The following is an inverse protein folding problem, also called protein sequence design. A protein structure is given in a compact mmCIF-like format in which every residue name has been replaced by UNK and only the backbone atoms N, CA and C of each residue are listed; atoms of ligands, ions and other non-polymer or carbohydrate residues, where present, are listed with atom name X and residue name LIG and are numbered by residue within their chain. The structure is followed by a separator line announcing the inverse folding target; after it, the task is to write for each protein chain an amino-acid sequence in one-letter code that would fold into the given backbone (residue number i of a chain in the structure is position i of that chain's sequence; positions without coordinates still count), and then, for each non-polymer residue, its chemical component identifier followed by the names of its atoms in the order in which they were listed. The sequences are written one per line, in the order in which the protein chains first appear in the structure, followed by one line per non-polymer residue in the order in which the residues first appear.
data_IF_000752992594
#
_entry.id   IF_000752992594
#
_cell.length_a   1.000
_cell.length_b   1.000
_cell.length_c   1.000
_cell.angle_alpha   90.00
_cell.angle_beta   90.00
_cell.angle_gamma   90.00
#
_symmetry.space_group_name_H-M   'P 1'
#
loop_
_entity.id
_entity.type
_entity.pdbx_description
1 polymer ?
#
# COMPACT_ATOMS: atom_id res chain seq x y z
N UNK A 1 -27.41 -13.43 -43.38
CA UNK A 1 -26.23 -14.09 -43.79
C UNK A 1 -25.53 -14.30 -42.27
N UNK A 2 -25.16 -15.75 -42.60
CA UNK A 2 -24.29 -16.06 -41.22
C UNK A 2 -23.25 -15.05 -41.05
N UNK A 3 -23.09 -14.82 -39.51
CA UNK A 3 -21.83 -13.88 -39.38
C UNK A 3 -20.79 -14.65 -39.20
N UNK A 4 -19.82 -14.42 -39.09
CA UNK A 4 -18.52 -15.34 -38.98
C UNK A 4 -18.01 -15.32 -37.65
N UNK A 5 -17.31 -16.12 -37.00
CA UNK A 5 -16.95 -16.21 -35.82
C UNK A 5 -15.60 -15.99 -35.23
N UNK A 6 -15.51 -15.25 -34.86
CA UNK A 6 -13.95 -14.57 -33.93
C UNK A 6 -13.30 -15.21 -32.99
N UNK A 7 -12.32 -15.84 -32.82
CA UNK A 7 -11.29 -16.23 -31.82
C UNK A 7 -10.70 -14.95 -31.54
N UNK A 8 -10.24 -14.54 -30.76
CA UNK A 8 -9.52 -12.86 -29.93
C UNK A 8 -8.44 -13.81 -29.49
N UNK A 9 -6.91 -13.30 -29.87
CA UNK A 9 -5.75 -13.54 -29.71
C UNK A 9 -5.02 -12.53 -28.85
N UNK A 10 -5.36 -12.83 -27.62
CA UNK A 10 -4.83 -11.58 -26.72
C UNK A 10 -3.35 -11.63 -26.60
N UNK A 11 -2.41 -12.81 -27.15
CA UNK A 11 -0.93 -12.52 -27.51
C UNK A 11 -0.60 -11.86 -28.51
N UNK A 12 -1.20 -11.76 -29.37
CA UNK A 12 -1.04 -10.61 -30.84
C UNK A 12 -0.97 -9.46 -30.18
N UNK A 13 -0.07 -8.68 -29.77
CA UNK A 13 0.09 -7.33 -29.60
C UNK A 13 1.15 -6.50 -29.94
N UNK A 14 0.57 -5.53 -30.06
CA UNK A 14 2.05 -3.91 -30.88
C UNK A 14 3.00 -4.06 -29.84
N UNK A 15 4.49 -3.98 -30.16
CA UNK A 15 5.44 -3.13 -29.32
C UNK A 15 5.10 -2.23 -29.11
N UNK A 16 4.83 -1.00 -29.80
CA UNK A 16 5.03 0.55 -29.97
C UNK A 16 3.97 1.23 -31.06
N UNK A 17 3.20 2.47 -30.38
CA UNK A 17 2.10 3.31 -31.09
C UNK A 17 1.89 2.80 -32.62
N UNK A 18 2.86 2.43 -33.36
CA UNK A 18 2.83 2.83 -34.82
C UNK A 18 3.06 1.33 -35.36
N UNK A 19 3.21 0.30 -34.73
CA UNK A 19 3.51 -1.28 -35.20
C UNK A 19 1.58 -1.57 -34.68
N UNK A 20 0.84 -1.88 -35.94
CA UNK A 20 -0.45 -2.66 -35.66
C UNK A 20 -0.86 -4.29 -36.22
N UNK A 21 -0.41 -4.82 -35.26
CA UNK A 21 -0.35 -6.19 -35.86
C UNK A 21 -1.42 -6.94 -36.42
N UNK A 22 -1.39 -7.32 -37.10
CA UNK A 22 -2.51 -8.18 -38.04
C UNK A 22 -2.63 -9.55 -37.62
N UNK A 23 -3.71 -9.89 -37.06
CA UNK A 23 -4.11 -11.94 -37.69
C UNK A 23 -5.48 -12.63 -38.67
N UNK A 24 -5.33 -13.55 -38.75
CA UNK A 24 -6.74 -14.08 -39.12
C UNK A 24 -7.35 -14.37 -37.87
N UNK A 25 -8.73 -13.97 -37.75
CA UNK A 25 -9.86 -14.09 -36.50
C UNK A 25 -10.61 -15.00 -36.91
N UNK A 26 -10.95 -15.88 -38.04
CA UNK A 26 -11.51 -17.17 -38.21
C UNK A 26 -10.57 -18.19 -38.73
N UNK A 27 -10.55 -19.10 -37.85
CA UNK A 27 -9.75 -20.17 -38.99
C UNK A 27 -10.10 -21.36 -39.50
N UNK A 28 -12.04 -20.92 -39.61
CA UNK A 28 -12.75 -21.57 -40.48
C UNK A 28 -12.32 -21.35 -41.94
N UNK A 29 -11.80 -22.93 -42.88
CA UNK A 29 -11.01 -22.77 -43.84
C UNK A 29 -12.11 -22.61 -45.48
N UNK A 30 -13.54 -21.94 -44.91
CA UNK A 30 -14.42 -21.55 -45.80
C UNK A 30 -15.60 -20.36 -46.24
N UNK A 31 -14.60 -19.01 -45.33
CA UNK A 31 -15.29 -18.72 -45.37
C UNK A 31 -14.86 -16.93 -45.81
N UNK A 32 -14.88 -15.54 -45.91
CA UNK A 32 -14.50 -14.34 -45.65
C UNK A 32 -13.46 -13.86 -44.72
N UNK A 33 -11.95 -14.30 -44.88
CA UNK A 33 -10.99 -14.06 -43.73
C UNK A 33 -11.65 -12.87 -42.94
N UNK A 34 -11.27 -12.48 -41.82
CA UNK A 34 -11.95 -11.05 -41.17
C UNK A 34 -10.48 -11.16 -40.21
N UNK A 35 -9.79 -10.53 -41.08
CA UNK A 35 -8.51 -9.76 -40.35
C UNK A 35 -8.60 -8.32 -39.08
N UNK A 36 -8.11 -8.98 -37.56
CA UNK A 36 -8.45 -8.56 -37.09
C UNK A 36 -6.91 -7.93 -36.78
N UNK A 37 -7.03 -6.28 -36.30
CA UNK A 37 -5.86 -4.95 -36.41
C UNK A 37 -5.77 -5.30 -34.86
N UNK A 38 -4.76 -5.24 -34.63
CA UNK A 38 -4.49 -4.81 -32.74
C UNK A 38 -3.77 -3.15 -32.62
N UNK A 39 -4.28 -2.47 -31.87
CA UNK A 39 -4.30 -1.15 -31.35
C UNK A 39 -3.47 -0.93 -29.99
N UNK A 40 -2.91 -0.27 -29.62
CA UNK A 40 -2.00 -0.03 -28.12
C UNK A 40 -2.54 1.40 -27.92
N UNK A 41 -2.93 1.84 -27.01
CA UNK A 41 -3.06 3.37 -26.31
C UNK A 41 -2.21 3.09 -24.80
N UNK A 42 -1.89 4.18 -24.52
CA UNK A 42 -2.06 4.41 -23.15
C UNK A 42 -3.28 4.70 -22.30
N UNK A 43 -4.18 3.73 -21.59
CA UNK A 43 -5.40 4.18 -21.14
C UNK A 43 -5.61 3.41 -18.93
N UNK A 44 -5.74 4.11 -18.20
CA UNK A 44 -6.05 5.79 -18.58
C UNK A 44 -5.21 6.80 -18.84
N UNK A 45 -5.17 7.55 -19.71
CA UNK A 45 -4.41 8.43 -19.84
C UNK A 45 -3.02 9.34 -18.75
N UNK A 46 -1.90 9.02 -19.04
CA UNK A 46 -1.26 9.61 -17.96
C UNK A 46 -0.87 8.31 -16.96
N UNK A 47 -1.40 7.34 -16.77
CA UNK A 47 -0.81 6.18 -16.22
C UNK A 47 0.45 5.19 -16.86
N UNK A 48 0.28 4.17 -16.08
CA UNK A 48 1.05 3.22 -16.42
C UNK A 48 0.35 2.00 -17.22
N UNK A 49 -0.37 2.03 -17.19
CA UNK A 49 -1.51 0.52 -18.40
C UNK A 49 -1.55 0.98 -19.90
N UNK A 50 -1.38 -0.08 -20.44
CA UNK A 50 -1.58 -0.22 -22.01
C UNK A 50 -3.21 -1.04 -22.07
N UNK A 51 -3.56 -0.51 -22.87
CA UNK A 51 -4.44 -1.27 -23.54
C UNK A 51 -4.60 -1.31 -25.11
N UNK A 52 -4.53 -2.79 -25.17
CA UNK A 52 -4.51 -3.38 -26.44
C UNK A 52 -5.83 -3.49 -27.27
N UNK A 53 -6.52 -3.24 -27.69
CA UNK A 53 -7.73 -2.73 -28.69
C UNK A 53 -7.85 -3.93 -29.80
N UNK A 54 -8.42 -5.04 -29.81
CA UNK A 54 -8.95 -5.87 -31.17
C UNK A 54 -10.11 -5.79 -31.96
N UNK A 55 -9.82 -5.24 -33.28
CA UNK A 55 -10.96 -4.98 -33.86
C UNK A 55 -10.74 -5.48 -35.33
N UNK A 56 -11.82 -5.50 -35.94
CA UNK A 56 -12.27 -5.60 -37.49
C UNK A 56 -11.17 -4.96 -38.29
N UNK A 57 -10.18 -4.97 -39.60
CA UNK A 57 -9.64 -3.96 -40.20
C UNK A 57 -10.89 -3.59 -41.42
N UNK A 58 -11.46 -3.95 -41.51
CA UNK A 58 -12.88 -3.50 -42.59
C UNK A 58 -12.47 -1.95 -42.62
N UNK A 59 -12.05 -0.79 -42.25
CA UNK A 59 -11.85 0.29 -42.49
C UNK A 59 -13.35 1.09 -42.01
N UNK A 60 -14.53 0.29 -41.51
CA UNK A 60 -15.47 1.05 -40.99
C UNK A 60 -15.79 -0.09 -39.41
N UNK A 61 -16.66 0.32 -38.57
CA UNK A 61 -16.47 -0.45 -37.36
C UNK A 61 -17.35 -2.07 -37.32
N UNK A 62 -16.78 -2.89 -38.25
CA UNK A 62 -17.65 -4.06 -38.59
C UNK A 62 -17.63 -5.07 -37.11
N UNK A 63 -18.68 -4.92 -37.72
CA UNK A 63 -19.48 -6.06 -35.99
C UNK A 63 -19.07 -7.58 -36.49
N UNK A 64 -18.90 -8.50 -35.53
CA UNK A 64 -18.20 -9.79 -35.79
C UNK A 64 -18.98 -10.80 -34.04
N UNK A 65 -18.93 -12.36 -34.73
CA UNK A 65 -19.85 -13.03 -33.65
C UNK A 65 -17.96 -13.54 -32.62
N UNK A 66 -18.39 -12.96 -31.53
CA UNK A 66 -17.26 -13.66 -30.61
C UNK A 66 -17.06 -14.87 -30.60
N UNK A 67 -16.91 -15.74 -30.83
CA UNK A 67 -16.51 -17.48 -30.36
C UNK A 67 -15.39 -17.46 -29.07
N UNK A 68 -14.58 -16.84 -28.36
CA UNK A 68 -13.46 -17.23 -27.73
C UNK A 68 -12.66 -16.10 -27.85
N UNK A 69 -12.21 -16.02 -26.42
CA UNK A 69 -10.89 -15.29 -25.90
C UNK A 69 -9.83 -15.98 -25.03
N UNK A 70 -8.88 -15.95 -26.36
CA UNK A 70 -7.26 -16.71 -25.73
C UNK A 70 -6.25 -15.74 -25.23
N UNK A 71 -5.98 -16.57 -23.99
CA UNK A 71 -4.44 -15.92 -23.56
C UNK A 71 -3.28 -15.54 -23.96
N UNK A 72 -2.48 -14.66 -23.66
CA UNK A 72 -0.95 -14.93 -24.23
C UNK A 72 -0.27 -16.09 -24.38
N UNK A 73 -0.68 -17.32 -24.18
CA UNK A 73 -0.15 -18.74 -24.23
C UNK A 73 -1.60 -19.55 -25.47
N UNK A 74 -2.32 -19.02 -25.93
CA UNK A 74 -3.41 -19.64 -26.91
C UNK A 74 -4.27 -20.48 -26.03
N UNK A 75 -4.04 -20.48 -24.66
CA UNK A 75 -5.40 -20.74 -23.85
C UNK A 75 -7.10 -20.42 -24.05
N UNK A 76 -7.99 -20.85 -24.15
CA UNK A 76 -8.85 -20.24 -23.57
C UNK A 76 -9.18 -19.55 -22.33
N UNK A 77 -9.96 -18.21 -22.26
CA UNK A 77 -9.86 -17.70 -21.13
C UNK A 77 -11.64 -17.94 -20.49
N UNK A 78 -11.66 -19.00 -19.64
CA UNK A 78 -13.13 -18.98 -18.86
C UNK A 78 -13.77 -18.47 -18.34
N UNK A 79 -14.68 -18.17 -18.22
CA UNK A 79 -16.05 -17.07 -17.84
C UNK A 79 -15.92 -15.72 -18.31
N UNK A 80 -15.52 -15.71 -19.84
CA UNK A 80 -15.93 -14.50 -20.60
C UNK A 80 -16.36 -15.11 -21.69
N UNK A 81 -18.15 -14.75 -21.85
CA UNK A 81 -19.18 -15.99 -22.56
C UNK A 81 -19.18 -15.33 -24.28
N UNK A 82 -19.23 -15.79 -24.83
CA UNK A 82 -19.63 -15.38 -26.87
C UNK A 82 -20.18 -14.66 -26.39
N UNK A 83 -21.32 -14.43 -25.76
CA UNK A 83 -23.20 -14.46 -25.89
C UNK A 83 -23.43 -12.97 -25.06
N UNK A 84 -23.17 -11.86 -25.72
CA UNK A 84 -24.22 -10.89 -25.81
C UNK A 84 -25.51 -10.72 -26.06
N UNK A 85 -26.12 -10.47 -25.58
CA UNK A 85 -28.05 -10.51 -25.91
C UNK A 85 -27.75 -10.34 -27.73
N UNK A 86 -27.29 -10.11 -28.47
CA UNK A 86 -26.97 -10.11 -30.19
C UNK A 86 -25.87 -10.88 -30.72
N UNK A 87 -24.88 -10.90 -29.67
CA UNK A 87 -23.67 -11.96 -30.00
C UNK A 87 -22.84 -11.13 -30.73
N UNK A 88 -22.97 -9.90 -31.55
CA UNK A 88 -22.29 -9.35 -31.90
C UNK A 88 -21.41 -8.45 -31.28
N UNK A 89 -20.09 -7.91 -31.26
CA UNK A 89 -19.44 -7.64 -30.96
C UNK A 89 -18.42 -6.46 -31.78
N UNK A 90 -18.65 -5.08 -31.22
CA UNK A 90 -17.23 -3.89 -32.25
C UNK A 90 -15.75 -4.49 -31.86
N UNK A 91 -15.43 -4.71 -30.35
CA UNK A 91 -14.20 -4.95 -30.37
C UNK A 91 -13.53 -5.39 -29.13
N UNK A 92 -12.74 -6.06 -28.83
CA UNK A 92 -12.22 -7.02 -27.15
C UNK A 92 -10.82 -6.21 -26.92
N UNK A 93 -11.08 -5.28 -25.97
CA UNK A 93 -9.73 -5.07 -25.38
C UNK A 93 -9.17 -5.60 -23.97
N UNK A 94 -7.85 -5.69 -24.13
CA UNK A 94 -6.88 -6.04 -22.96
C UNK A 94 -6.35 -5.28 -22.37
N UNK A 95 -6.11 -5.17 -21.09
CA UNK A 95 -5.69 -3.73 -20.43
C UNK A 95 -4.26 -4.46 -19.23
N UNK A 96 -2.96 -4.05 -19.60
CA UNK A 96 -1.78 -4.64 -18.82
C UNK A 96 -0.73 -3.43 -18.16
N UNK A 97 -0.20 -4.22 -17.58
CA UNK A 97 0.55 -3.26 -16.92
C UNK A 97 1.75 -2.77 -17.39
N UNK A 98 2.67 -1.72 -17.88
CA UNK A 98 3.11 -1.46 -19.02
C UNK A 98 4.91 -2.19 -17.77
N UNK A 99 5.12 -2.21 -16.76
CA UNK A 99 5.85 -3.05 -16.36
C UNK A 99 6.11 -4.21 -16.01
N UNK A 100 5.09 -5.29 -16.17
CA UNK A 100 4.73 -6.76 -16.19
C UNK A 100 6.34 -7.48 -16.83
N UNK A 101 7.13 -7.36 -16.15
CA UNK A 101 8.41 -7.91 -16.97
C UNK A 101 9.23 -7.81 -18.75
N UNK A 102 10.12 -6.67 -18.47
CA UNK A 102 10.76 -6.90 -19.95
C UNK A 102 11.48 -5.96 -20.20
N UNK A 103 11.52 -4.94 -19.12
CA UNK A 103 12.11 -3.16 -19.56
C UNK A 103 12.20 -2.80 -20.88
N UNK A 104 12.66 -1.94 -21.56
CA UNK A 104 12.28 -1.20 -22.58
C UNK A 104 12.39 -2.31 -24.05
N UNK A 105 10.75 -1.94 -24.28
CA UNK A 105 10.56 -2.75 -25.49
C UNK A 105 10.21 -4.06 -25.49
N UNK A 106 9.67 -4.52 -24.54
CA UNK A 106 9.07 -6.09 -24.25
C UNK A 106 7.56 -5.38 -24.02
N UNK A 107 6.67 -6.54 -24.76
CA UNK A 107 5.22 -6.09 -24.16
C UNK A 107 4.57 -6.79 -22.74
N UNK A 108 3.68 -6.58 -21.87
CA UNK A 108 3.50 -7.27 -21.16
C UNK A 108 2.55 -8.28 -21.05
N UNK A 109 2.81 -9.22 -20.04
CA UNK A 109 1.93 -10.28 -20.21
C UNK A 109 1.45 -11.14 -19.79
N UNK A 110 0.57 -10.41 -18.26
CA UNK A 110 -0.21 -10.77 -17.65
C UNK A 110 -1.57 -9.64 -18.25
N UNK A 111 -2.13 -10.20 -18.16
CA UNK A 111 -4.20 -9.30 -18.63
C UNK A 111 -4.42 -8.88 -17.05
N UNK A 112 -4.94 -7.67 -16.67
CA UNK A 112 -5.54 -7.47 -15.78
C UNK A 112 -6.94 -7.00 -15.58
N UNK A 113 -7.69 -6.89 -17.18
CA UNK A 113 -8.96 -6.39 -17.45
C UNK A 113 -9.41 -7.05 -18.89
N UNK A 114 -9.93 -7.32 -19.17
CA UNK A 114 -10.56 -7.57 -20.67
C UNK A 114 -11.72 -6.78 -20.58
N UNK A 115 -12.11 -6.10 -21.70
CA UNK A 115 -13.14 -5.00 -22.14
C UNK A 115 -14.20 -5.92 -23.29
N UNK A 116 -14.97 -6.05 -22.89
CA UNK A 116 -16.14 -6.42 -24.47
C UNK A 116 -17.00 -5.54 -25.08
N UNK A 117 -16.83 -4.82 -26.24
CA UNK A 117 -17.93 -3.59 -26.36
C UNK A 117 -18.57 -4.37 -27.56
N UNK A 118 -19.89 -4.77 -27.10
CA UNK A 118 -21.22 -5.63 -27.38
C UNK A 118 -21.80 -4.52 -28.39
N UNK A 119 -22.38 -4.25 -29.62
CA UNK A 119 -23.11 -3.95 -30.82
C UNK A 119 -24.89 -3.89 -29.86
N UNK A 120 -25.54 -2.67 -29.76
CA UNK A 120 -26.67 -2.60 -29.69
C UNK A 120 -26.90 -2.40 -28.14
N UNK A 121 -27.72 -3.22 -27.22
CA UNK A 121 -27.70 -2.72 -26.14
C UNK A 121 -27.55 -3.71 -25.16
N UNK A 122 -26.22 -4.51 -25.30
CA UNK A 122 -25.62 -5.08 -24.68
C UNK A 122 -24.09 -4.43 -24.47
N UNK A 123 -24.13 -2.90 -24.16
CA UNK A 123 -22.89 -2.38 -23.91
C UNK A 123 -21.96 -2.96 -23.94
N UNK A 124 -20.60 -2.38 -23.06
CA UNK A 124 -19.62 -2.32 -22.49
C UNK A 124 -19.65 -3.40 -21.10
N UNK A 125 -18.59 -4.79 -21.56
CA UNK A 125 -18.55 -5.63 -20.49
C UNK A 125 -17.33 -6.03 -19.90
N UNK A 126 -16.88 -5.52 -18.72
CA UNK A 126 -16.02 -6.23 -18.09
C UNK A 126 -15.53 -7.01 -17.67
N UNK A 127 -14.24 -7.98 -17.21
CA UNK A 127 -13.90 -9.08 -16.83
C UNK A 127 -12.76 -9.12 -16.14
N UNK A 128 -12.67 -9.16 -15.25
CA UNK A 128 -11.43 -9.19 -14.23
C UNK A 128 -10.98 -10.73 -13.38
N UNK A 129 -9.85 -11.12 -13.27
CA UNK A 129 -9.05 -12.53 -12.36
C UNK A 129 -9.53 -12.17 -11.02
N UNK A 130 -10.87 -13.03 -10.44
CA UNK A 130 -11.33 -13.44 -9.76
C UNK A 130 -10.59 -14.69 -8.97
N UNK A 131 -10.92 -14.70 -7.63
CA UNK A 131 -9.75 -15.77 -6.71
C UNK A 131 -9.72 -16.94 -7.81
N UNK A 132 -8.45 -17.14 -8.47
CA UNK A 132 -8.00 -18.75 -9.23
C UNK A 132 -7.82 -18.07 -10.43
N UNK A 133 -8.65 -19.02 -11.16
CA UNK A 133 -7.94 -19.08 -12.74
C UNK A 133 -9.36 -18.24 -13.64
N UNK A 134 -10.79 -18.09 -12.88
CA UNK A 134 -11.84 -17.66 -13.54
C UNK A 134 -11.74 -16.59 -13.76
N UNK A 135 -12.17 -15.96 -14.78
CA UNK A 135 -12.81 -14.22 -15.20
C UNK A 135 -14.00 -14.43 -14.56
N UNK A 136 -14.39 -13.26 -14.12
CA UNK A 136 -15.96 -12.74 -13.53
C UNK A 136 -16.40 -11.48 -14.17
N UNK A 137 -17.39 -11.34 -14.62
CA UNK A 137 -17.77 -9.75 -14.78
C UNK A 137 -17.97 -8.94 -14.28
N UNK A 138 -17.36 -8.09 -14.15
CA UNK A 138 -17.41 -7.11 -12.75
C UNK A 138 -18.23 -5.34 -13.36
N UNK A 139 -18.35 -4.98 -12.68
CA UNK A 139 -18.59 -3.23 -13.02
C UNK A 139 -17.75 -2.12 -12.58
N UNK A 140 -17.18 -1.65 -13.41
CA UNK A 140 -17.04 -0.78 -13.16
C UNK A 140 -16.77 0.78 -12.97
N UNK A 141 -18.12 1.35 -12.89
CA UNK A 141 -18.56 2.73 -13.00
C UNK A 141 -17.34 3.52 -13.33
N UNK A 142 -16.99 4.52 -12.79
CA UNK A 142 -16.41 5.62 -13.15
C UNK A 142 -14.50 5.17 -12.79
N UNK A 143 -14.54 4.05 -12.25
CA UNK A 143 -13.44 3.64 -11.19
C UNK A 143 -12.48 2.69 -11.75
N UNK A 144 -12.25 2.61 -13.37
CA UNK A 144 -11.58 1.91 -14.50
C UNK A 144 -10.09 1.84 -13.67
N UNK A 145 -9.46 3.38 -13.81
CA UNK A 145 -7.90 3.28 -12.94
C UNK A 145 -7.61 2.65 -11.57
N UNK A 146 -9.08 2.77 -10.74
CA UNK A 146 -8.50 2.19 -9.69
C UNK A 146 -8.81 0.14 -9.37
N UNK A 147 -9.84 -0.24 -10.60
CA UNK A 147 -9.79 -1.67 -10.87
C UNK A 147 -8.36 -2.20 -11.67
N UNK A 148 -7.46 -1.56 -12.29
CA UNK A 148 -6.18 -1.36 -12.96
C UNK A 148 -5.51 -1.49 -11.25
N UNK A 149 -5.29 -0.77 -10.66
CA UNK A 149 -4.04 -0.50 -9.24
C UNK A 149 -4.74 -1.86 -8.81
N UNK A 150 -6.09 -2.15 -8.20
CA UNK A 150 -6.43 -3.57 -7.90
C UNK A 150 -5.94 -4.74 -8.57
N UNK A 151 -5.81 -4.98 -9.67
CA UNK A 151 -5.63 -5.79 -10.62
C UNK A 151 -4.15 -5.97 -10.49
N UNK A 152 -3.46 -5.24 -10.71
CA UNK A 152 -2.24 -4.90 -10.47
C UNK A 152 -1.39 -5.50 -9.07
N UNK A 153 -2.26 -4.74 -8.09
CA UNK A 153 -1.90 -5.12 -6.64
C UNK A 153 -1.53 -6.81 -6.26
N UNK A 154 -2.81 -7.32 -7.39
CA UNK A 154 -3.17 -8.66 -7.19
C UNK A 154 -2.47 -9.45 -8.23
N UNK A 155 -2.02 -9.31 -9.78
CA UNK A 155 -1.20 -10.11 -10.31
C UNK A 155 0.14 -9.72 -10.68
N UNK A 156 0.64 -8.51 -10.03
CA UNK A 156 2.05 -8.08 -10.49
C UNK A 156 2.62 -7.72 -9.18
N UNK A 157 1.57 -7.64 -8.37
CA UNK A 157 2.40 -7.82 -6.40
C UNK A 157 3.48 -6.22 -6.79
N UNK A 158 2.36 -5.12 -7.28
CA UNK A 158 3.04 -4.12 -7.08
C UNK A 158 1.68 -3.14 -6.92
N UNK A 159 1.78 -2.05 -5.79
CA UNK A 159 1.12 -1.66 -4.71
C UNK A 159 0.92 0.17 -5.60
N UNK A 160 -0.24 0.58 -5.57
CA UNK A 160 -0.25 1.98 -5.55
C UNK A 160 -1.02 2.55 -4.34
N UNK A 161 -0.30 3.75 -4.00
CA UNK A 161 -0.86 4.40 -2.85
C UNK A 161 -1.79 5.40 -3.16
N UNK A 162 -2.29 5.70 -2.25
CA UNK A 162 -3.24 6.91 -2.30
C UNK A 162 -2.74 7.72 -0.62
N UNK A 163 -1.87 8.82 -0.68
CA UNK A 163 -1.54 9.85 0.40
C UNK A 163 -1.80 10.55 0.50
N UNK A 164 -3.47 10.83 -0.02
CA UNK A 164 -4.43 11.55 0.39
C UNK A 164 -4.88 11.52 1.78
N UNK A 165 -5.19 12.36 2.75
CA UNK A 165 -5.79 12.67 4.20
C UNK A 165 -6.94 11.68 4.00
N UNK A 166 -6.48 10.86 4.78
CA UNK A 166 -8.12 9.97 5.21
C UNK A 166 -8.64 8.99 3.92
N UNK A 167 -7.67 8.65 2.72
CA UNK A 167 -7.95 8.02 1.70
C UNK A 167 -8.25 6.58 2.02
N UNK A 168 -7.98 6.00 3.29
CA UNK A 168 -8.14 4.68 3.82
C UNK A 168 -9.05 4.85 5.15
N UNK A 169 -9.78 5.81 5.43
CA UNK A 169 -10.44 5.99 6.29
C UNK A 169 -10.05 5.47 8.06
N UNK A 170 -10.86 6.05 8.78
CA UNK A 170 -10.78 5.33 9.97
C UNK A 170 -10.41 4.35 10.28
N UNK A 171 -11.50 3.45 9.73
CA UNK A 171 -12.14 1.50 8.94
C UNK A 171 -10.85 1.08 8.90
N UNK A 172 -9.63 1.43 8.50
CA UNK A 172 -8.64 0.65 7.74
C UNK A 172 -8.92 0.20 6.56
N UNK A 173 -9.14 0.78 5.76
CA UNK A 173 -9.62 0.16 4.64
C UNK A 173 -8.40 0.14 4.04
N UNK A 174 -7.65 -1.16 3.35
CA UNK A 174 -6.18 -1.54 2.67
C UNK A 174 -6.26 -0.65 1.59
N UNK A 175 -4.78 -0.25 1.38
CA UNK A 175 -3.95 0.05 0.42
C UNK A 175 -4.39 -0.81 -0.81
N UNK A 176 -4.34 -1.87 -0.76
CA UNK A 176 -4.69 -2.78 -1.46
C UNK A 176 -5.90 -3.37 -1.62
N UNK A 177 -5.86 -4.41 -2.60
CA UNK A 177 -6.99 -4.91 -3.10
C UNK A 177 -8.18 -5.66 -2.36
N UNK A 178 -9.38 -5.88 -2.02
CA UNK A 178 -10.34 -6.73 -1.19
C UNK A 178 -9.96 -8.10 -1.03
N UNK A 179 -9.28 -8.52 -1.99
CA UNK A 179 -8.67 -9.69 -1.77
C UNK A 179 -7.52 -10.63 -1.03
N UNK A 180 -7.04 -9.33 -0.69
CA UNK A 180 -5.53 -9.02 0.79
C UNK A 180 -6.01 -9.12 1.87
N UNK A 181 -7.37 -9.07 2.25
CA UNK A 181 -7.69 -9.08 3.84
C UNK A 181 -7.19 -9.24 4.85
N UNK A 182 -6.26 -11.10 4.68
CA UNK A 182 -5.90 -11.58 5.72
C UNK A 182 -4.15 -10.98 5.99
N UNK A 183 -3.67 -10.83 4.42
CA UNK A 183 -2.37 -10.13 4.30
C UNK A 183 -1.94 -8.86 3.45
N UNK A 184 -2.78 -7.75 4.25
CA UNK A 184 -2.03 -6.67 3.73
C UNK A 184 -0.80 -6.12 3.19
N UNK A 185 -0.80 -6.23 1.52
CA UNK A 185 0.65 -5.84 1.38
C UNK A 185 1.12 -4.38 1.85
N UNK A 186 -0.10 -3.74 2.57
CA UNK A 186 0.40 -2.41 2.78
C UNK A 186 -0.37 -2.48 4.30
N UNK A 187 0.64 -1.90 5.40
CA UNK A 187 -0.13 -1.19 6.65
C UNK A 187 0.50 0.04 6.92
N UNK A 188 -1.38 0.97 7.35
CA UNK A 188 -1.08 2.35 7.54
C UNK A 188 -1.20 2.77 8.72
N UNK A 189 0.08 3.20 9.66
CA UNK A 189 -0.21 3.39 11.08
C UNK A 189 0.07 4.85 11.34
N UNK A 190 -0.43 5.95 12.32
CA UNK A 190 -0.34 7.09 12.72
C UNK A 190 1.58 6.69 13.56
N UNK A 191 2.08 7.62 13.23
CA UNK A 191 3.45 7.47 13.92
C UNK A 191 3.57 8.87 14.70
N UNK A 192 3.42 9.21 16.29
CA UNK A 192 3.68 10.42 16.62
C UNK A 192 5.37 10.89 16.65
N UNK A 193 5.34 12.46 16.20
CA UNK A 193 6.72 12.84 15.70
C UNK A 193 6.22 14.45 17.23
N UNK A 194 6.94 13.33 18.48
CA UNK A 194 6.85 14.36 19.27
C UNK A 194 8.42 13.84 19.66
N UNK A 195 8.61 15.64 19.71
CA UNK A 195 9.78 16.36 20.10
C UNK A 195 10.05 16.09 21.64
N UNK A 196 10.47 15.44 22.63
CA UNK A 196 10.43 15.13 24.01
C UNK A 196 11.86 15.45 24.40
N UNK A 197 12.03 16.48 24.33
CA UNK A 197 13.37 17.25 25.05
C UNK A 197 12.65 17.19 26.86
N UNK A 198 13.43 16.76 27.75
CA UNK A 198 13.57 16.64 28.91
C UNK A 198 13.51 18.31 29.61
N UNK A 199 14.06 19.02 29.02
CA UNK A 199 14.84 20.10 28.96
C UNK A 199 14.17 21.44 28.92
N UNK A 200 12.83 21.37 28.43
CA UNK A 200 11.93 22.36 27.94
C UNK A 200 10.44 21.56 26.83
N UNK A 201 9.55 22.00 27.72
CA UNK A 201 8.60 21.59 26.91
C UNK A 201 7.79 22.47 25.75
N UNK A 202 7.78 21.40 24.49
CA UNK A 202 7.42 22.33 23.26
C UNK A 202 5.89 22.48 23.03
N UNK A 203 5.13 23.64 22.65
CA UNK A 203 3.42 23.89 22.51
C UNK A 203 3.99 23.50 21.05
N UNK A 204 2.74 22.14 20.72
CA UNK A 204 2.56 21.93 19.58
C UNK A 204 3.09 21.11 18.87
N UNK A 205 4.01 20.37 19.53
CA UNK A 205 4.68 19.22 19.05
C UNK A 205 3.22 17.96 19.02
N UNK A 206 2.73 18.04 20.55
CA UNK A 206 2.36 16.55 21.04
C UNK A 206 1.19 16.08 19.99
N UNK A 207 0.97 16.79 18.98
CA UNK A 207 -0.65 16.57 18.15
C UNK A 207 0.67 16.08 16.75
N UNK A 208 1.53 16.52 16.23
CA UNK A 208 2.32 16.17 14.79
C UNK A 208 1.93 14.99 14.64
N UNK A 209 1.31 14.25 13.86
CA UNK A 209 1.07 12.95 13.47
C UNK A 209 2.04 12.77 11.90
N UNK A 210 2.86 11.67 12.02
CA UNK A 210 3.16 11.31 10.81
C UNK A 210 2.27 10.11 10.12
N UNK A 211 1.86 9.78 8.63
CA UNK A 211 1.02 8.45 8.72
C UNK A 211 1.83 7.73 7.80
N UNK A 212 2.86 6.54 8.63
CA UNK A 212 3.53 5.95 7.83
C UNK A 212 3.10 4.49 7.24
N UNK A 213 3.28 3.92 5.92
CA UNK A 213 2.96 3.16 5.28
C UNK A 213 3.85 2.10 4.82
N UNK A 214 3.98 1.20 5.25
CA UNK A 214 4.83 0.23 5.51
C UNK A 214 4.39 -0.72 4.25
N UNK A 215 5.57 -0.95 3.35
CA UNK A 215 5.09 -1.97 2.15
C UNK A 215 6.18 -2.81 2.16
N UNK A 216 5.17 -4.36 2.15
CA UNK A 216 6.07 -5.78 2.36
C UNK A 216 6.19 -6.60 1.26
N UNK A 217 7.61 -6.32 0.96
CA UNK A 217 8.10 -6.74 0.19
C UNK A 217 7.75 -6.72 -1.51
N UNK A 218 7.11 -5.44 -2.07
CA UNK A 218 6.70 -5.40 -3.11
C UNK A 218 7.22 -4.23 -3.74
N UNK A 219 6.50 -3.93 -5.45
CA UNK A 219 6.81 -3.10 -5.91
C UNK A 219 6.28 -1.62 -5.62
N UNK A 220 6.52 -0.79 -5.09
CA UNK A 220 5.45 0.61 -5.18
C UNK A 220 5.29 0.88 -6.60
N UNK A 221 4.20 0.60 -7.30
CA UNK A 221 3.90 1.01 -8.99
C UNK A 221 3.76 2.67 -8.77
N UNK A 222 2.93 3.32 -8.04
CA UNK A 222 2.52 4.83 -7.95
C UNK A 222 2.30 5.12 -6.78
N UNK A 223 2.12 6.25 -6.84
CA UNK A 223 1.58 7.52 -6.02
C UNK A 223 0.75 8.34 -5.81
N UNK A 224 -0.45 8.32 -5.87
CA UNK A 224 -1.92 9.12 -6.13
C UNK A 224 -2.01 10.22 -5.00
N UNK A 225 -2.34 11.35 -5.14
CA UNK A 225 -2.95 12.19 -4.44
C UNK A 225 -4.29 12.50 -4.84
N UNK A 226 -5.34 13.33 -4.07
CA UNK A 226 -6.55 13.69 -4.40
C UNK A 226 -6.17 14.98 -5.74
N UNK A 227 -7.01 15.36 -6.58
CA UNK A 227 -6.89 16.20 -7.46
C UNK A 227 -7.99 17.19 -6.58
N UNK A 228 -7.58 18.80 -6.27
CA UNK A 228 -8.00 19.83 -5.37
C UNK A 228 -9.09 20.45 -6.46
N UNK A 229 -9.24 19.73 -7.42
CA UNK A 229 -10.48 20.33 -8.52
C UNK A 229 -12.00 19.57 -8.33
N UNK A 230 -12.89 20.22 -8.92
CA UNK A 230 -14.32 19.51 -8.53
C UNK A 230 -14.68 18.10 -8.82
N UNK A 231 -13.73 17.52 -9.62
CA UNK A 231 -13.92 16.16 -9.93
C UNK A 231 -13.24 15.43 -8.84
N UNK A 232 -13.96 14.26 -8.45
CA UNK A 232 -12.73 12.97 -7.54
C UNK A 232 -11.89 12.22 -8.43
N UNK A 233 -10.60 13.33 -9.63
CA UNK A 233 -9.84 12.83 -10.08
C UNK A 233 -8.31 12.40 -9.17
N UNK A 234 -7.92 11.35 -9.22
CA UNK A 234 -6.74 11.51 -8.25
C UNK A 234 -5.24 11.52 -9.44
N UNK A 235 -4.63 12.48 -9.21
CA UNK A 235 -3.07 12.59 -9.73
C UNK A 235 -2.16 12.00 -8.77
N UNK A 236 -1.61 11.32 -9.98
CA UNK A 236 -0.41 10.33 -9.73
C UNK A 236 0.95 11.53 -9.72
N UNK A 237 1.88 11.47 -8.98
CA UNK A 237 2.87 12.27 -8.76
C UNK A 237 4.14 11.73 -9.22
N UNK A 238 5.52 12.05 -9.32
CA UNK A 238 6.48 11.35 -9.96
C UNK A 238 7.44 12.33 -8.43
N UNK A 239 8.66 11.66 -8.47
CA UNK A 239 9.73 12.24 -7.47
C UNK A 239 11.18 12.35 -8.40
N UNK A 240 11.28 13.77 -8.69
CA UNK A 240 12.39 14.44 -9.85
C UNK A 240 13.26 13.14 -9.64
N UNK A 241 14.13 12.32 -10.72
CA UNK A 241 14.85 11.73 -11.28
C UNK A 241 14.97 10.53 -10.59
N UNK A 242 13.68 10.18 -9.98
CA UNK A 242 13.53 8.97 -9.86
C UNK A 242 11.87 8.21 -10.13
N UNK A 243 12.14 7.26 -11.66
CA UNK A 243 10.34 6.83 -11.94
C UNK A 243 10.08 5.73 -11.46
N UNK A 244 9.09 5.93 -11.38
CA UNK A 244 8.19 4.78 -10.90
C UNK A 244 8.14 3.78 -12.26
N UNK A 245 8.07 2.28 -11.85
CA UNK A 245 7.86 1.82 -10.43
C UNK A 245 9.15 1.58 -9.37
N UNK A 246 8.94 1.63 -8.39
CA UNK A 246 10.31 1.94 -7.37
C UNK A 246 10.31 0.17 -6.66
N UNK A 247 11.24 -0.15 -6.75
CA UNK A 247 11.68 -1.41 -6.25
C UNK A 247 12.22 -1.25 -4.92
N UNK A 248 11.94 -2.14 -3.71
CA UNK A 248 12.49 -1.84 -2.20
C UNK A 248 11.97 -0.80 -1.43
N UNK A 249 11.00 -0.39 -2.20
CA UNK A 249 10.96 0.69 -0.83
C UNK A 249 10.07 -0.20 0.21
N UNK A 250 10.47 0.23 1.67
CA UNK A 250 10.07 -0.41 2.50
C UNK A 250 8.98 0.26 3.36
N UNK A 251 8.83 1.81 3.26
CA UNK A 251 8.11 2.76 3.94
C UNK A 251 7.87 3.74 3.18
N UNK A 252 6.93 4.61 3.03
CA UNK A 252 6.35 5.83 2.59
C UNK A 252 5.51 6.32 3.81
N UNK A 253 6.46 7.62 4.19
CA UNK A 253 5.70 8.60 5.32
C UNK A 253 5.44 9.91 4.67
N UNK A 254 4.10 10.50 5.00
CA UNK A 254 3.34 11.61 4.79
C UNK A 254 2.85 12.69 5.99
N UNK A 255 3.79 13.55 5.76
CA UNK A 255 3.66 14.74 7.01
C UNK A 255 2.87 15.78 6.23
N UNK A 256 1.69 16.05 6.78
CA UNK A 256 0.19 17.02 6.52
C UNK A 256 0.51 18.17 7.52
N UNK A 257 -0.22 19.03 6.35
CA UNK A 257 -0.12 20.86 7.62
C UNK A 257 -1.83 20.95 7.75
N UNK A 258 -1.94 21.19 8.79
CA UNK A 258 -3.44 21.10 9.47
C UNK A 258 -4.68 20.08 8.68
N UNK A 259 -5.43 20.82 8.10
CA UNK A 259 -6.65 19.94 7.41
C UNK A 259 -6.22 19.76 6.20
N UNK A 260 -5.30 20.04 5.70
CA UNK A 260 -5.06 19.82 4.09
C UNK A 260 -4.92 18.38 3.91
N UNK A 261 -5.52 18.19 2.87
CA UNK A 261 -5.79 16.62 2.37
C UNK A 261 -4.67 16.14 1.80
N UNK A 262 -3.60 17.04 1.31
CA UNK A 262 -2.25 16.70 0.28
C UNK A 262 -1.48 16.91 1.31
N UNK A 263 -0.40 16.01 1.75
CA UNK A 263 0.80 16.20 2.17
C UNK A 263 1.85 16.97 1.80
N UNK A 264 2.87 17.59 2.65
CA UNK A 264 3.21 18.91 2.71
C UNK A 264 4.94 18.14 2.05
N UNK A 265 5.28 17.27 2.86
CA UNK A 265 6.46 16.47 2.78
C UNK A 265 6.19 14.89 2.77
N UNK A 266 6.57 14.25 2.12
CA UNK A 266 6.99 12.84 1.50
C UNK A 266 7.98 12.25 1.92
N UNK A 267 8.64 11.21 2.81
CA UNK A 267 9.85 10.63 3.05
C UNK A 267 9.62 9.49 2.45
N UNK A 268 10.52 8.84 1.49
CA UNK A 268 10.92 7.45 0.57
C UNK A 268 11.43 6.88 1.30
N UNK A 269 11.23 5.47 2.40
CA UNK A 269 12.32 5.01 3.05
C UNK A 269 12.49 3.22 2.06
N UNK A 270 13.89 3.35 1.35
CA UNK A 270 14.02 2.21 0.53
C UNK A 270 15.05 1.48 1.50
N UNK A 271 15.00 -0.15 1.02
CA UNK A 271 16.01 -0.80 1.43
C UNK A 271 17.21 -1.06 0.43
N UNK A 272 18.55 -1.15 1.37
CA UNK A 272 19.98 -1.46 0.78
C UNK A 272 20.07 -0.28 0.19
N UNK A 273 21.02 -0.31 -1.08
CA UNK A 273 22.06 1.13 -1.57
C UNK A 273 21.27 2.11 -2.68
N UNK A 274 19.48 1.91 -2.32
CA UNK A 274 19.31 2.95 -3.10
C UNK A 274 18.38 4.18 -2.42
N UNK A 275 20.36 4.73 -1.92
CA UNK A 275 20.44 6.14 -1.41
C UNK A 275 19.64 7.13 -2.14
N UNK A 276 19.59 7.02 -3.74
CA UNK A 276 19.44 8.10 -4.40
C UNK A 276 17.68 8.10 -4.16
N UNK A 277 17.03 7.12 -4.28
CA UNK A 277 15.69 7.51 -3.88
C UNK A 277 15.41 7.68 -2.18
N UNK A 278 15.88 7.60 -1.74
CA UNK A 278 16.17 7.60 0.29
C UNK A 278 16.05 8.94 0.28
N UNK A 279 14.78 9.43 0.65
CA UNK A 279 15.00 11.12 2.09
C UNK A 279 13.71 11.71 1.48
N UNK A 280 13.75 12.87 2.16
CA UNK A 280 12.06 14.04 2.15
C UNK A 280 11.80 14.61 0.52
N UNK A 281 11.02 14.46 0.33
CA UNK A 281 10.38 15.12 -1.01
C UNK A 281 9.50 16.23 -0.60
N UNK A 282 9.35 17.01 -1.08
CA UNK A 282 8.41 18.31 -1.23
C UNK A 282 7.90 18.75 -2.32
N UNK A 283 6.71 18.91 -2.78
CA UNK A 283 5.80 19.65 -4.12
C UNK A 283 6.37 21.10 -3.80
N UNK A 284 6.99 21.20 -5.03
CA UNK A 284 7.09 22.79 -5.57
C UNK A 284 6.19 23.48 -6.27
N UNK A 285 4.80 23.16 -6.01
CA UNK A 285 3.85 23.68 -6.62
C UNK A 285 3.82 23.56 -8.36
N UNK A 286 3.54 22.48 -8.89
CA UNK A 286 3.87 21.66 -9.94
C UNK A 286 2.99 20.88 -9.95
N UNK A 287 2.34 20.72 -11.45
CA UNK A 287 0.79 19.68 -11.45
C UNK A 287 1.84 18.10 -11.31
N UNK A 288 2.01 18.09 -10.01
CA UNK A 288 2.35 16.01 -9.40
C UNK A 288 4.21 15.61 -9.32
N UNK A 289 4.96 16.76 -9.70
CA UNK A 289 6.25 16.74 -9.72
C UNK A 289 6.35 17.04 -8.19
N UNK A 290 7.33 16.02 -7.68
CA UNK A 290 7.84 16.01 -6.45
C UNK A 290 9.72 16.31 -5.99
N UNK A 291 10.19 17.04 -5.86
CA UNK A 291 11.51 17.62 -5.73
C UNK A 291 12.15 16.94 -4.33
N UNK A 292 13.39 16.58 -4.25
CA UNK A 292 14.19 16.32 -2.90
C UNK A 292 14.00 17.44 -2.09
N UNK A 293 13.90 17.55 -0.86
CA UNK A 293 14.34 18.42 0.14
C UNK A 293 15.31 18.73 0.78
N UNK A 294 16.15 19.15 0.09
CA UNK A 294 17.92 19.27 0.38
C UNK A 294 18.13 20.06 1.82
N UNK A 295 17.15 20.42 2.38
CA UNK A 295 17.19 21.42 3.91
C UNK A 295 17.32 20.26 4.43
N UNK A 296 16.72 18.78 4.35
CA UNK A 296 15.91 17.64 4.93
C UNK A 296 17.32 16.80 5.16
N UNK A 297 18.00 16.88 4.35
CA UNK A 297 18.91 15.34 3.95
C UNK A 297 19.52 15.13 5.25
N UNK A 298 20.05 13.82 5.35
CA UNK A 298 20.22 13.42 6.69
C UNK A 298 19.16 12.82 7.90
N UNK A 299 17.41 13.77 7.64
CA UNK A 299 16.62 13.59 8.90
C UNK A 299 15.94 12.85 7.95
N UNK A 300 15.55 11.68 9.54
CA UNK A 300 14.74 10.69 8.87
C UNK A 300 13.73 11.28 9.65
N UNK A 301 12.11 10.06 9.29
CA UNK A 301 11.06 10.49 10.34
C UNK A 301 11.20 10.01 11.37
N UNK A 302 12.30 9.52 12.30
CA UNK A 302 12.86 8.92 13.76
C UNK A 302 13.69 10.13 14.10
N UNK A 303 14.24 11.00 13.67
CA UNK A 303 15.47 11.65 13.86
C UNK A 303 14.80 13.22 13.59
N UNK A 304 13.64 13.46 13.46
CA UNK A 304 12.99 14.68 13.58
C UNK A 304 12.97 15.40 14.90
N UNK A 305 13.15 14.53 15.86
CA UNK A 305 13.20 14.97 16.81
C UNK A 305 14.60 15.50 17.85
N UNK A 306 15.14 16.18 16.94
CA UNK A 306 16.14 17.11 17.61
C UNK A 306 15.63 18.86 17.36
N UNK A 307 16.27 19.61 17.88
CA UNK A 307 16.11 20.86 17.58
C UNK A 307 16.13 21.79 16.33
N UNK A 308 17.03 21.24 15.78
CA UNK A 308 17.62 22.20 14.45
C UNK A 308 16.49 21.24 13.31
N UNK A 309 16.50 19.60 13.11
CA UNK A 309 15.82 19.13 11.79
C UNK A 309 14.28 19.51 12.78
N UNK A 310 13.77 19.51 13.55
CA UNK A 310 12.34 20.26 14.06
C UNK A 310 11.97 21.28 13.39
N UNK A 311 13.03 22.23 13.43
CA UNK A 311 12.70 23.93 13.11
C UNK A 311 12.92 23.72 11.32
N UNK A 312 13.47 22.86 10.78
CA UNK A 312 13.26 22.22 9.17
C UNK A 312 12.09 21.85 9.12
N UNK A 313 12.03 20.98 9.46
CA UNK A 313 10.24 20.63 9.14
C UNK A 313 9.14 21.61 9.46
N UNK A 314 9.22 22.14 10.54
CA UNK A 314 8.43 23.09 10.94
C UNK A 314 8.43 23.97 9.94
N UNK A 315 9.55 24.37 9.72
CA UNK A 315 9.33 25.87 8.74
C UNK A 315 9.01 25.70 7.16
N UNK A 316 9.17 24.13 6.79
CA UNK A 316 8.31 23.38 5.53
C UNK A 316 6.38 23.28 5.81
N UNK A 317 6.29 23.47 6.88
CA UNK A 317 4.90 22.45 7.21
C UNK A 317 4.20 24.85 7.94
N UNK A 318 4.89 25.20 8.33
CA UNK A 318 4.33 26.65 8.81
C UNK A 318 3.43 27.59 8.13
N UNK A 319 3.39 27.22 6.41
CA UNK A 319 2.48 27.72 5.31
C UNK A 319 0.89 27.58 6.04
N UNK A 320 0.70 26.19 6.82
CA UNK A 320 -0.85 25.90 6.86
C UNK A 320 -1.29 25.44 8.24
N UNK A 321 -0.33 25.88 9.15
CA UNK A 321 -0.44 25.15 10.63
C UNK A 321 -0.06 26.03 11.41
N UNK A 322 -1.03 26.60 12.05
CA UNK A 322 -0.75 27.77 13.14
C UNK A 322 -0.25 27.60 14.62
N UNK A 323 -0.09 26.18 14.25
CA UNK A 323 -0.64 25.49 15.75
C UNK A 323 0.80 25.15 16.00
N UNK A 324 2.30 24.80 15.01
CA UNK A 324 3.32 24.22 15.30
C UNK A 324 4.29 25.12 15.56
N UNK A 325 5.03 25.45 16.52
CA UNK A 325 6.26 26.23 17.50
C UNK A 325 7.44 25.50 16.78
N UNK A 326 8.38 26.20 16.40
CA UNK A 326 9.73 25.90 16.09
C UNK A 326 10.25 25.89 17.60
N UNK A 327 11.53 24.63 18.21
CA UNK A 327 11.74 24.51 19.18
C UNK A 327 12.64 25.57 19.23
N UNK A 328 13.00 26.87 20.21
CA UNK A 328 13.76 27.64 20.97
C UNK A 328 15.05 26.56 21.53
N UNK A 329 15.97 26.14 21.06
CA UNK A 329 17.23 25.60 22.46
C UNK A 329 17.08 26.70 23.21
N UNK A 330 17.37 26.58 24.49
CA UNK A 330 17.58 27.35 25.66
C UNK A 330 19.24 27.47 25.37
N UNK A 331 18.93 29.24 25.22
CA UNK A 331 20.13 29.71 25.01
C UNK A 331 21.19 29.43 26.33
N UNK A 332 22.38 29.22 25.84
CA UNK A 332 23.27 29.22 26.76
C UNK A 332 23.62 29.48 27.62
N UNK A 333 22.54 31.12 28.05
CA UNK A 333 22.17 32.08 29.52
C UNK A 333 21.16 31.32 29.92
N UNK A 334 20.16 30.71 29.51
CA UNK A 334 19.37 29.93 29.90
C UNK A 334 19.80 28.08 30.90
N UNK A 335 20.54 27.67 30.07
CA UNK A 335 21.52 26.59 30.81
C UNK A 335 22.55 27.04 31.48
N UNK A 336 22.63 27.91 31.34
CA UNK A 336 23.39 28.22 33.01
C UNK A 336 22.91 28.66 34.24
N UNK A 337 21.54 29.38 33.83
CA UNK A 337 20.60 29.88 35.13
C UNK A 337 20.28 28.19 35.56
N UNK A 338 19.24 27.91 34.99
CA UNK A 338 18.95 26.08 35.36
C UNK A 338 20.29 25.57 35.72
N UNK A 339 21.16 25.50 35.65
CA UNK A 339 22.45 25.26 36.34
C UNK A 339 22.79 25.69 37.72
N UNK A 340 23.00 26.65 37.66
CA UNK A 340 22.92 27.97 38.88
C UNK A 340 21.46 27.60 39.81
N UNK A 341 20.14 27.26 39.60
CA UNK A 341 19.26 26.87 40.04
C UNK A 341 19.32 25.54 40.53
N UNK A 342 19.72 24.46 39.69
CA UNK A 342 19.89 22.92 40.67
C UNK A 342 20.97 22.99 40.97
N UNK A 343 21.87 23.68 41.27
CA UNK A 343 23.12 23.83 42.23
C UNK A 343 22.96 24.84 43.78
N UNK A 344 21.83 25.31 43.33
CA UNK A 344 21.49 26.03 44.42
C UNK A 344 20.49 25.16 45.19
N UNK A 345 19.27 24.02 44.76
CA UNK A 345 18.42 23.12 44.88
C UNK A 345 19.36 21.90 46.08
N UNK A 346 20.40 22.22 45.43
CA UNK A 346 21.24 20.78 46.10
C UNK A 346 22.09 20.98 47.14
N UNK A 347 22.17 22.70 47.22
CA UNK A 347 23.16 23.03 48.49
C UNK A 347 21.95 23.15 49.63
N UNK A 348 20.84 22.90 49.76
CA UNK A 348 19.71 22.98 50.68
C UNK A 348 19.32 21.89 51.33
N UNK A 349 19.78 20.89 49.83
CA UNK A 349 19.60 18.85 50.46
C UNK A 349 20.40 18.77 51.22
N UNK A 350 22.14 18.87 51.00
CA UNK A 350 23.17 18.67 51.76
C UNK A 350 23.26 19.36 53.00
N UNK A 351 22.69 20.77 53.06
CA UNK A 351 22.33 21.59 54.55
C UNK A 351 21.82 20.34 55.43
N UNK A 352 20.38 19.86 54.62
CA UNK A 352 19.19 19.07 55.75
C UNK A 352 19.74 17.62 56.21
N UNK A 353 20.54 16.83 55.21
CA UNK A 353 21.21 15.66 55.31
C UNK A 353 22.27 15.91 56.28
N UNK A 354 23.20 16.96 56.57
CA UNK A 354 23.97 17.49 58.20
C UNK A 354 23.29 17.85 59.10
N UNK A 355 22.02 18.24 58.92
CA UNK A 355 20.95 18.67 60.05
C UNK A 355 20.43 17.06 60.40
N UNK A 356 20.08 16.18 60.17
CA UNK A 356 19.38 15.23 60.46
C UNK A 356 20.42 13.96 60.28
N UNK A 357 21.86 14.24 60.07
CA UNK A 357 22.71 13.47 60.23
C UNK A 357 23.50 14.03 61.85
N UNK A 358 23.39 15.13 61.86
CA UNK A 358 23.57 15.64 63.36
C UNK A 358 22.29 15.32 64.77
N UNK A 359 21.45 15.40 64.13
CA UNK A 359 20.27 15.34 65.10
C UNK A 359 20.18 13.53 65.81
N UNK A 360 20.60 12.36 64.42
CA UNK A 360 20.65 10.70 64.98
C UNK A 360 21.95 10.98 65.94
N UNK A 361 23.25 11.81 65.61
CA UNK A 361 24.08 11.54 66.36
C UNK A 361 23.69 12.12 67.98
N UNK A 362 22.80 13.30 68.36
CA UNK A 362 22.30 13.29 69.41
C UNK A 362 21.02 12.22 70.43
N UNK A 363 20.55 12.14 69.33
CA UNK A 363 19.41 10.72 69.59
C UNK A 363 20.52 9.89 69.81
N UNK A 364 21.55 9.54 69.19
CA UNK A 364 22.44 8.57 69.69
C UNK A 364 23.11 8.25 71.16
N UNK A 365 23.80 9.28 71.72
CA UNK A 365 24.15 9.59 72.82
C UNK A 365 23.02 10.06 74.08
N UNK A 366 21.68 10.22 73.50
CA UNK A 366 21.10 9.84 74.49
C UNK A 366 20.31 8.62 74.80
N UNK A 367 20.94 7.89 74.27
CA UNK A 367 20.50 6.46 74.12
C UNK A 367 21.58 5.26 75.08
N UNK A 368 22.76 5.79 75.47
CA UNK A 368 23.89 5.11 76.01
C UNK A 368 23.63 4.58 77.61
N UNK A 369 22.40 5.28 78.09
CA UNK A 369 22.39 5.02 79.31
C UNK A 369 21.54 3.58 80.27
N UNK A 370 20.92 2.77 78.83
CA UNK A 370 19.97 1.57 79.43
C UNK A 370 21.03 0.19 79.50
N UNK A 371 21.11 -0.29 80.44
CA UNK A 371 22.01 -1.34 81.08
C UNK A 371 21.05 -2.59 80.13
N UNK A 372 22.08 -3.66 79.44
CA UNK A 372 21.28 -4.83 79.12
C UNK A 372 21.00 -5.79 79.97
N UNK A 373 19.81 -6.43 79.81
CA UNK A 373 19.62 -7.42 80.69
C UNK A 373 19.54 -8.70 79.38
N UNK A 374 20.13 -9.71 79.67
CA UNK A 374 19.86 -11.28 79.49
C UNK A 374 19.49 -11.96 78.36
N UNK A 375 20.01 -12.81 77.93
CA UNK A 375 19.64 -13.76 76.14
C UNK A 375 18.60 -14.50 76.91
N UNK A 376 17.77 -15.05 76.16
CA UNK A 376 16.74 -16.39 76.25
C UNK A 376 16.72 -17.23 74.89
N UNK A 377 17.01 -18.30 75.68
CA UNK A 377 17.27 -19.74 74.59
C UNK A 377 16.26 -20.07 73.64
N UNK A 378 16.76 -20.13 72.71
CA UNK A 378 16.65 -21.90 72.12
C UNK A 378 14.82 -21.43 71.21
N UNK A 379 14.62 -21.53 70.03
CA UNK A 379 14.57 -22.98 69.60
C UNK A 379 14.73 -23.11 68.22
N UNK A 380 14.58 -24.94 67.31
CA UNK A 380 15.02 -25.54 66.59
C UNK A 380 14.81 -25.40 65.04
N UNK A 381 15.18 -25.76 63.94
CA UNK A 381 15.16 -25.26 62.97
C UNK A 381 14.36 -27.21 62.08
N UNK A 382 13.45 -26.79 61.45
CA UNK A 382 13.15 -28.03 60.77
C UNK A 382 13.78 -28.48 59.57
N UNK A 383 14.01 -29.65 59.45
CA UNK A 383 14.59 -30.59 58.46
C UNK A 383 13.33 -30.55 57.44
N UNK A 384 14.14 -30.82 56.04
CA UNK A 384 13.26 -31.07 54.98
C UNK A 384 12.71 -32.28 54.56
N UNK A 385 12.39 -32.37 53.11
CA UNK A 385 12.55 -33.99 52.96
C UNK A 385 13.14 -33.71 51.34
N UNK A 386 14.00 -35.14 50.78
CA UNK A 386 14.15 -35.37 49.56
C UNK A 386 13.74 -35.57 48.25
N UNK A 387 13.90 -35.98 47.15
CA UNK A 387 13.88 -37.26 46.27
C UNK A 387 14.52 -36.37 45.06
N UNK A 388 15.60 -36.58 43.79
CA UNK A 388 15.08 -37.63 42.86
C UNK A 388 15.15 -37.54 41.25
N UNK A 389 15.26 -37.39 40.48
CA UNK A 389 16.73 -38.42 39.96
C UNK A 389 16.38 -37.32 38.43
N UNK A 390 17.41 -37.77 37.80
CA UNK A 390 18.64 -38.49 37.05
C UNK A 390 18.14 -38.47 35.64
N UNK A 391 18.79 -38.54 35.05
CA UNK A 391 18.79 -38.82 33.46
C UNK A 391 19.21 -38.34 32.60
N UNK A 392 19.93 -38.04 31.58
CA UNK A 392 19.78 -37.85 29.84
C UNK A 392 21.27 -37.26 29.13
N UNK A 393 22.69 -37.21 29.06
CA UNK A 393 23.50 -36.76 28.26
C UNK A 393 22.71 -37.22 26.86
N UNK A 394 23.44 -36.39 25.91
CA UNK A 394 23.86 -36.77 24.46
C UNK A 394 24.45 -35.67 23.97
N UNK A 395 25.70 -35.90 23.76
CA UNK A 395 26.83 -35.01 22.43
C UNK A 395 26.48 -35.49 21.30
N UNK A 396 26.02 -34.71 20.63
CA UNK A 396 25.97 -34.68 18.98
C UNK A 396 26.40 -33.77 18.22
N UNK A 397 28.10 -33.73 17.37
CA UNK A 397 28.38 -32.49 16.58
C UNK A 397 27.83 -32.63 15.23
N UNK A 398 27.32 -31.73 15.21
CA UNK A 398 27.49 -31.52 13.50
C UNK A 398 28.80 -31.06 12.52
N UNK A 399 29.24 -32.53 11.80
CA UNK A 399 30.18 -32.18 10.73
C UNK A 399 28.76 -31.96 9.36
N UNK A 400 28.49 -31.06 8.46
CA UNK A 400 28.32 -31.19 7.35
C UNK A 400 29.36 -30.17 6.21
N UNK A 401 29.93 -31.78 5.94
CA UNK A 401 30.34 -31.63 4.05
C UNK A 401 30.11 -32.40 3.12
N UNK A 402 29.92 -32.15 2.49
CA UNK A 402 29.70 -33.78 0.85
C UNK A 402 28.70 -33.64 -0.07
N UNK A 403 28.69 -33.06 -1.31
CA UNK A 403 28.79 -33.22 -2.43
C UNK A 403 27.68 -34.03 -2.98
N UNK A 404 27.54 -33.27 -4.45
CA UNK A 404 26.74 -33.54 -5.91
C UNK A 404 26.14 -35.08 -5.43
N UNK A 405 25.14 -35.50 -6.09
CA UNK A 405 24.55 -36.73 -6.47
C UNK A 405 23.39 -36.96 -7.46
N UNK A 406 23.12 -37.05 -8.72
CA UNK A 406 22.44 -36.95 -9.72
C UNK A 406 21.88 -38.37 -9.48
N UNK A 407 20.84 -38.52 -9.37
CA UNK A 407 19.68 -39.67 -9.92
C UNK A 407 18.28 -39.29 -10.04
N UNK A 408 16.65 -39.35 -10.94
CA UNK A 408 15.37 -39.89 -10.53
C UNK A 408 15.47 -41.06 -10.20
N UNK A 409 14.47 -41.27 -9.92
CA UNK A 409 13.34 -41.60 -10.34
C UNK A 409 11.65 -41.73 -10.52
N UNK A 410 11.29 -42.19 -11.43
CA UNK A 410 10.30 -42.65 -12.36
C UNK A 410 8.75 -42.80 -11.40
N UNK A 411 7.67 -42.24 -10.97
CA UNK A 411 6.66 -43.14 -9.74
C UNK A 411 5.40 -42.39 -10.64
N UNK A 412 4.90 -43.26 -11.49
CA UNK A 412 3.69 -44.04 -11.21
C UNK A 412 2.05 -43.58 -10.34
N UNK A 413 1.27 -43.35 -11.83
CA UNK A 413 -0.31 -42.88 -11.33
C UNK A 413 -0.73 -43.46 -10.18
N UNK A 414 -1.47 -43.06 -9.24
CA UNK A 414 -2.28 -43.40 -8.28
C UNK A 414 -3.79 -42.66 -8.74
N UNK A 415 -4.68 -43.27 -9.14
CA UNK A 415 -5.81 -43.01 -8.93
C UNK A 415 -6.60 -42.71 -7.59
N UNK A 416 -7.42 -41.60 -7.78
CA UNK A 416 -8.13 -41.14 -6.53
C UNK A 416 -9.59 -40.54 -7.42
N UNK A 417 -10.75 -41.55 -7.23
CA UNK A 417 -11.77 -41.21 -7.24
C UNK A 417 -12.46 -40.06 -6.07
N UNK A 418 -13.67 -39.35 -6.58
CA UNK A 418 -13.77 -37.92 -5.86
C UNK A 418 -14.65 -37.95 -4.98
N UNK A 419 -14.21 -36.77 -3.92
CA UNK A 419 -15.07 -36.72 -2.94
C UNK A 419 -16.30 -35.64 -3.11
N UNK A 420 -17.58 -36.26 -2.31
CA UNK A 420 -18.62 -35.90 -2.09
C UNK A 420 -18.53 -34.00 -2.67
N UNK A 421 -19.41 -33.78 -3.31
CA UNK A 421 -20.47 -32.33 -3.50
C UNK A 421 -21.20 -32.42 -2.17
N UNK A 422 -20.84 -30.96 -1.49
CA UNK A 422 -21.65 -30.10 -0.90
C UNK A 422 -22.11 -28.64 -1.45
N UNK A 423 -23.29 -28.88 -2.14
CA UNK A 423 -23.94 -27.28 -2.67
C UNK A 423 -24.62 -27.10 -1.77
N UNK A 424 -24.19 -25.47 -1.56
CA UNK A 424 -24.63 -24.58 -0.90
C UNK A 424 -25.46 -23.25 -1.89
N UNK A 425 -26.77 -23.93 -2.07
CA UNK A 425 -27.85 -23.07 -2.46
C UNK A 425 -27.97 -21.61 -1.91
N UNK A 426 -26.92 -20.53 -2.44
CA UNK A 426 -27.26 -19.14 -2.06
C UNK A 426 -29.28 -18.40 -3.00
N UNK A 427 -29.83 -18.87 -1.85
CA UNK A 427 -31.21 -17.95 -2.54
C UNK A 427 -30.68 -17.16 -2.91
N UNK A 428 -30.65 -16.18 -3.66
CA UNK A 428 -31.03 -15.03 -4.32
C UNK A 428 -32.36 -14.55 -3.87
N UNK A 429 -32.70 -13.26 -2.88
CA UNK A 429 -33.74 -12.75 -2.49
C UNK A 429 -33.86 -11.59 -3.57
N UNK A 430 -34.46 -11.84 -3.95
CA UNK A 430 -34.45 -10.31 -4.86
C UNK A 430 -35.84 -9.33 -4.61
N UNK A 431 -35.17 -8.48 -4.15
CA UNK A 431 -35.89 -7.67 -3.25
C UNK A 431 -36.17 -6.35 -4.80
N UNK A 432 -37.67 -6.50 -4.99
CA UNK A 432 -38.14 -5.15 -6.21
C UNK A 432 -39.01 -4.56 -5.19
N UNK A 433 -37.65 -3.24 -5.31
CA UNK A 433 -38.20 -2.18 -4.85
C UNK A 433 -38.92 -1.05 -6.51
N UNK A 434 -40.30 -1.25 -6.22
CA UNK A 434 -41.08 0.38 -6.88
C UNK A 434 -40.76 1.50 -6.96
N UNK A 435 -40.38 2.38 -8.28
CA UNK A 435 -39.64 3.59 -7.58
C UNK A 435 -41.02 4.33 -8.57
N UNK A 436 -41.91 5.22 -7.94
CA UNK A 436 -42.76 5.54 -8.15
C UNK A 436 -42.26 7.32 -8.71
N UNK A 437 -42.39 7.54 -9.66
CA UNK A 437 -42.07 9.24 -10.39
C UNK A 437 -43.15 9.79 -10.14
N UNK A 438 -42.86 11.11 -9.16
CA UNK A 438 -43.60 11.94 -9.16
C UNK A 438 -42.32 13.40 -9.92
N UNK A 439 -43.28 13.64 -10.70
CA UNK A 439 -43.02 15.08 -11.27
C UNK A 439 -43.51 16.51 -10.57
N UNK A 440 -42.45 17.33 -9.97
CA UNK A 440 -43.69 18.78 -9.81
C UNK A 440 -42.35 19.63 -10.65
N UNK A 441 -43.27 20.34 -11.59
CA UNK A 441 -42.95 21.33 -12.03
C UNK A 441 -43.53 22.48 -10.72
N UNK A 442 -42.00 23.54 -10.45
CA UNK A 442 -42.73 24.65 -10.32
C UNK A 442 -41.75 25.62 -10.93
N UNK A 443 -42.59 26.86 -10.71
CA UNK A 443 -42.70 28.23 -12.00
C UNK A 443 -41.06 29.21 -11.45
N UNK A 444 -41.02 29.54 -12.75
CA UNK A 444 -40.46 30.90 -12.15
C UNK A 444 -40.91 32.61 -12.18
N UNK A 445 -41.41 32.59 -11.19
CA UNK A 445 -42.07 34.51 -10.60
C UNK A 445 -40.71 35.44 -11.41
N UNK A 446 -40.60 36.24 -12.35
CA UNK A 446 -40.61 37.54 -12.86
C UNK A 446 -40.64 38.41 -11.49
N UNK A 447 -39.96 39.27 -10.30
CA UNK A 447 -40.05 40.59 -10.20
C UNK A 447 -38.99 41.73 -10.83
N UNK A 448 -39.62 42.82 -11.12
CA UNK A 448 -38.44 44.26 -11.34
C UNK A 448 -38.13 44.47 -10.23
#
# INVERSE_FOLDING_TARGET
MKMEEVTIKLGVKSKDDGDHPTYNGDESTKGQNIIIKVTVTEEPRGSDFYKYTHEDNGGEKQLFELKEVLDGNSKKIEGIPPDGPDKKVTSVSAYYWRHDKGGPGQTPNKVLLVEVSYSGSGGTKYYVRGTGIDWVETFLGDDLEKTLDEQNCYSNDAVTLDLTKDAYGTEGRSPCCDGHKSHSKVSVTPVPVNHTHHDHPHVGSNNLTVKKYSILGTTLAAIKLADTGEKKKKKRITFSGQPFPMDSVESIYALYSGDNREPKLIYVNSIGDQTNVRGWYQNNGSDGEWTKATDLQGVTPETINDCPNWNNVVGKLKHSNRDLQECKELSESDKQKEQQSQRSEGSDEELRQVSEEKRKKEEQEQSESVTPRGPPLGAPGPAGPAGAGASGTAEGTSDVDGTDGDRGPTGKAGDREPGSDTTHSMILVVINGFSNSNSKMLSFSRKN
#
